data_IF_115491385335
#
_entry.id   IF_115491385335
#
_cell.length_a   1.000
_cell.length_b   1.000
_cell.length_c   1.000
_cell.angle_alpha   90.00
_cell.angle_beta   90.00
_cell.angle_gamma   90.00
#
_symmetry.space_group_name_H-M   'P 1'
#
loop_
_entity.id
_entity.type
_entity.pdbx_description
1 polymer ?
#
# COMPACT_ATOMS: atom_id res chain seq x y z
N UNK A 1 4.64 -7.55 13.53
CA UNK A 1 3.23 -7.90 14.01
C UNK A 1 2.84 -7.45 14.93
N UNK A 2 3.65 -7.71 15.63
CA UNK A 2 3.24 -7.86 17.70
C UNK A 2 3.75 -6.21 17.82
N UNK A 3 4.41 -5.80 17.26
CA UNK A 3 4.74 -4.32 17.55
C UNK A 3 3.67 -2.90 16.81
N UNK A 4 3.47 -3.62 15.47
CA UNK A 4 2.41 -2.78 15.06
C UNK A 4 0.66 -2.67 15.90
N UNK A 5 0.45 -4.15 16.32
CA UNK A 5 -0.66 -3.77 16.98
C UNK A 5 -0.32 -3.25 18.38
N UNK A 6 0.91 -3.19 19.16
CA UNK A 6 0.96 -2.59 20.52
C UNK A 6 0.82 -1.14 19.86
N UNK A 7 1.63 -0.33 18.89
CA UNK A 7 1.15 0.78 18.06
C UNK A 7 0.06 1.09 17.76
N UNK A 8 -0.95 0.19 17.20
CA UNK A 8 -2.24 0.10 17.17
C UNK A 8 -3.44 0.70 18.58
N UNK A 9 -3.10 -0.01 19.24
CA UNK A 9 -3.58 -0.03 20.57
C UNK A 9 -3.99 1.78 20.92
N UNK A 10 -2.55 2.35 20.90
CA UNK A 10 -2.58 3.63 20.96
C UNK A 10 -3.76 4.61 20.75
N UNK A 11 -4.47 4.40 19.22
CA UNK A 11 -5.46 4.54 18.72
C UNK A 11 -7.25 4.20 18.64
N UNK A 12 -7.04 3.08 19.54
CA UNK A 12 -8.68 2.00 19.78
C UNK A 12 -8.81 2.40 21.27
N UNK A 13 -8.52 3.52 21.98
CA UNK A 13 -9.36 3.49 23.40
C UNK A 13 -9.07 2.69 24.31
N UNK A 14 -8.69 1.36 23.91
CA UNK A 14 -8.49 0.06 25.22
C UNK A 14 -7.96 0.25 25.99
N UNK A 15 -7.42 1.63 26.41
CA UNK A 15 -6.38 1.88 27.95
C UNK A 15 -7.44 2.28 28.74
N UNK A 16 -7.42 1.40 29.95
CA UNK A 16 -8.55 2.06 31.23
C UNK A 16 -7.42 3.89 31.30
N UNK A 17 -8.28 5.08 31.51
CA UNK A 17 -7.80 6.36 32.22
C UNK A 17 -7.85 6.95 31.08
N UNK A 18 -8.92 8.10 31.54
CA UNK A 18 -8.87 9.88 30.75
C UNK A 18 -9.58 9.89 29.25
N UNK A 19 -10.71 10.01 29.42
CA UNK A 19 -11.12 11.25 28.13
C UNK A 19 -10.95 12.41 28.60
N UNK A 20 -9.88 13.02 28.24
CA UNK A 20 -9.25 13.75 27.73
C UNK A 20 -9.00 13.90 26.31
N UNK A 21 -9.42 14.88 25.77
CA UNK A 21 -8.98 15.41 24.19
C UNK A 21 -7.22 15.12 23.75
N UNK A 22 -7.55 14.14 22.98
CA UNK A 22 -5.66 14.19 22.54
C UNK A 22 -5.51 15.63 21.92
N UNK A 23 -5.51 16.34 22.06
CA UNK A 23 -4.59 17.79 21.40
C UNK A 23 -3.48 16.96 20.50
N UNK A 24 -2.94 17.25 19.56
CA UNK A 24 -2.41 16.83 18.82
C UNK A 24 -0.88 17.41 19.08
N UNK A 25 -0.39 17.04 20.47
CA UNK A 25 1.06 17.55 21.22
C UNK A 25 1.40 16.60 22.30
N UNK A 26 1.08 15.35 22.38
CA UNK A 26 1.52 14.66 23.13
C UNK A 26 2.53 13.00 22.37
N UNK A 27 3.49 13.25 21.95
CA UNK A 27 4.36 12.09 21.21
C UNK A 27 4.04 11.11 22.15
N UNK A 28 3.14 9.81 21.53
CA UNK A 28 3.20 8.72 22.66
C UNK A 28 4.79 7.90 22.41
N UNK A 29 4.82 7.22 23.62
CA UNK A 29 6.62 6.78 24.01
C UNK A 29 6.57 5.80 22.80
N UNK A 30 5.66 5.36 21.69
CA UNK A 30 5.79 4.47 20.96
C UNK A 30 5.82 4.90 19.58
N UNK A 31 6.01 6.28 18.64
CA UNK A 31 5.75 6.78 17.73
C UNK A 31 7.20 6.67 16.99
N UNK A 32 7.79 6.05 17.53
CA UNK A 32 9.28 5.33 17.04
C UNK A 32 9.29 3.95 16.28
N UNK A 33 7.97 3.54 16.41
CA UNK A 33 7.23 2.18 16.33
C UNK A 33 7.38 2.04 14.51
N UNK A 34 6.82 2.92 13.67
CA UNK A 34 6.34 2.53 12.51
C UNK A 34 7.92 3.04 11.40
N UNK A 35 8.77 4.03 12.59
CA UNK A 35 9.81 4.16 11.94
C UNK A 35 10.96 3.47 11.88
N UNK A 36 11.29 2.79 12.84
CA UNK A 36 11.80 0.84 12.79
C UNK A 36 11.52 -0.31 12.01
N UNK A 37 10.10 -0.46 11.93
CA UNK A 37 9.22 -1.26 11.00
C UNK A 37 9.63 -1.02 9.57
N UNK A 38 9.87 0.41 9.01
CA UNK A 38 10.28 0.88 7.79
C UNK A 38 11.66 0.39 7.97
N UNK A 39 12.79 0.77 8.37
CA UNK A 39 14.20 0.35 8.57
C UNK A 39 14.14 -1.04 7.54
N UNK A 40 13.30 -1.84 8.63
CA UNK A 40 13.15 -3.21 7.81
C UNK A 40 13.51 -3.73 6.68
N UNK A 41 12.61 -2.80 5.89
CA UNK A 41 12.44 -2.84 4.26
C UNK A 41 14.06 -3.26 3.45
N UNK A 42 14.80 -2.76 4.14
CA UNK A 42 16.63 -2.42 3.40
C UNK A 42 17.32 -3.52 4.74
N UNK A 43 16.49 -3.94 5.44
CA UNK A 43 17.10 -5.23 5.82
C UNK A 43 17.57 -6.22 5.29
N UNK A 44 19.10 -7.17 5.05
CA UNK A 44 19.43 -7.64 4.00
C UNK A 44 18.87 -8.93 5.13
N UNK A 45 18.46 -9.54 5.93
CA UNK A 45 18.38 -10.66 7.14
C UNK A 45 16.68 -10.43 6.76
N UNK A 46 16.18 -9.89 6.84
CA UNK A 46 15.04 -9.76 6.67
C UNK A 46 13.84 -9.53 5.56
N UNK A 47 13.16 -10.68 5.74
CA UNK A 47 12.16 -10.67 4.35
C UNK A 47 11.13 -9.50 4.00
N UNK A 48 11.83 -8.71 2.98
CA UNK A 48 11.28 -7.41 2.48
C UNK A 48 9.48 -7.22 2.59
N UNK A 49 9.07 -8.85 1.89
CA UNK A 49 7.83 -8.80 1.27
C UNK A 49 6.55 -8.97 2.97
N UNK A 50 7.69 -9.56 3.84
CA UNK A 50 6.97 -9.67 5.04
C UNK A 50 6.69 -8.28 5.97
N UNK A 51 7.65 -7.44 6.17
CA UNK A 51 7.55 -6.47 6.41
C UNK A 51 6.31 -5.24 5.39
N UNK A 52 6.75 -5.60 4.25
CA UNK A 52 5.45 -4.84 3.63
C UNK A 52 4.41 -5.00 3.70
N UNK A 53 3.55 -6.52 4.08
CA UNK A 53 2.59 -6.69 4.73
C UNK A 53 2.68 -6.29 6.15
N UNK A 54 3.13 -5.87 6.99
CA UNK A 54 3.08 -5.61 8.27
C UNK A 54 2.47 -3.92 8.08
N UNK A 55 3.56 -3.07 7.06
CA UNK A 55 3.31 -2.02 6.78
C UNK A 55 2.05 -1.86 6.23
N UNK A 56 1.28 -2.34 5.08
CA UNK A 56 0.37 -2.54 4.67
C UNK A 56 -1.03 -2.70 4.98
N UNK A 57 -0.87 -3.93 5.65
CA UNK A 57 -2.03 -4.73 6.45
C UNK A 57 -2.57 -4.28 7.66
N UNK A 58 -1.27 -3.83 8.68
CA UNK A 58 -1.50 -3.45 10.14
C UNK A 58 -1.07 -2.09 10.72
N UNK A 59 -0.03 -1.16 10.28
CA UNK A 59 0.19 0.00 11.08
C UNK A 59 -0.66 1.09 9.59
N UNK A 60 -0.86 0.66 8.60
CA UNK A 60 -1.33 1.72 7.65
C UNK A 60 -2.61 1.30 7.13
N UNK A 61 -3.25 0.76 7.78
CA UNK A 61 -4.37 -0.45 7.15
C UNK A 61 -5.37 0.63 6.47
N UNK A 62 -6.13 0.15 4.91
CA UNK A 62 -7.33 0.61 4.49
C UNK A 62 -8.16 0.81 5.37
N UNK A 63 -8.41 -0.02 6.47
CA UNK A 63 -9.60 0.20 7.38
C UNK A 63 -9.95 1.25 8.53
N UNK A 64 -8.76 1.68 8.35
CA UNK A 64 -9.37 3.14 9.17
C UNK A 64 -9.15 4.53 8.29
N UNK A 65 -9.11 4.44 6.93
CA UNK A 65 -9.77 5.53 6.11
C UNK A 65 -8.31 6.26 6.00
N UNK A 66 -8.77 6.88 5.17
CA UNK A 66 -7.34 7.81 4.38
C UNK A 66 -7.37 8.94 5.74
N UNK A 67 -8.01 9.91 6.47
CA UNK A 67 -7.54 10.47 6.62
C UNK A 67 -6.67 10.07 7.93
N UNK A 68 -6.96 9.06 8.64
CA UNK A 68 -6.24 8.79 9.88
C UNK A 68 -5.05 7.97 9.34
N UNK A 69 -4.93 7.66 8.28
CA UNK A 69 -3.40 6.60 7.82
C UNK A 69 -2.83 7.81 7.45
N UNK A 70 -3.14 9.19 6.70
CA UNK A 70 -2.91 10.15 6.27
C UNK A 70 -2.01 11.16 7.81
N UNK A 71 -2.77 10.70 8.94
CA UNK A 71 -2.05 11.25 10.13
C UNK A 71 -1.05 10.56 10.47
N UNK A 72 -0.83 9.04 10.80
CA UNK A 72 -0.10 8.44 11.28
C UNK A 72 1.12 8.53 9.93
N UNK A 73 1.00 8.61 8.90
CA UNK A 73 2.07 8.55 7.31
C UNK A 73 2.79 10.02 8.23
N UNK A 74 2.11 11.46 8.65
CA UNK A 74 2.93 12.94 9.08
C UNK A 74 3.47 12.53 10.12
N UNK A 75 2.51 11.97 11.23
CA UNK A 75 3.53 11.53 12.14
C UNK A 75 4.78 10.76 12.20
N UNK A 76 4.56 9.96 11.73
CA UNK A 76 5.89 8.78 11.62
C UNK A 76 6.72 9.58 10.47
N UNK A 77 6.50 10.36 9.34
CA UNK A 77 7.67 11.03 9.20
C UNK A 77 8.05 12.42 9.53
N UNK A 78 7.23 12.71 10.79
CA UNK A 78 8.34 13.57 11.64
C UNK A 78 9.32 13.11 12.36
N UNK A 79 9.28 12.01 13.09
CA UNK A 79 9.98 11.68 14.04
C UNK A 79 10.66 10.32 13.13
N UNK A 80 11.02 9.95 12.34
CA UNK A 80 12.26 9.12 11.42
C UNK A 80 13.07 9.74 11.18
N UNK A 81 14.29 8.98 11.09
CA UNK A 81 16.04 9.85 11.11
C UNK A 81 16.13 9.28 9.85
N UNK A 82 16.56 10.42 9.21
CA UNK A 82 16.54 11.56 7.68
C UNK A 82 17.53 10.24 6.84
N UNK A 83 19.22 9.42 7.70
CA UNK A 83 19.64 9.09 7.29
C UNK A 83 19.38 7.33 7.32
N UNK A 84 17.99 6.70 7.79
CA UNK A 84 18.47 5.31 8.07
C UNK A 84 16.94 5.22 7.54
N UNK A 85 15.60 5.69 8.01
CA UNK A 85 14.26 5.05 8.37
C UNK A 85 13.56 5.66 6.05
N UNK A 86 14.14 6.98 6.41
CA UNK A 86 14.10 7.41 5.10
C UNK A 86 14.34 7.10 3.96
N UNK A 87 15.96 6.59 3.17
CA UNK A 87 15.89 5.93 2.56
C UNK A 87 15.55 3.86 2.39
N UNK A 88 14.64 3.64 3.42
CA UNK A 88 14.17 2.62 3.76
C UNK A 88 12.37 2.73 3.19
N UNK A 89 12.23 3.83 3.34
CA UNK A 89 10.65 4.25 2.80
C UNK A 89 11.09 4.68 1.30
N UNK A 90 11.70 5.31 0.81
CA UNK A 90 12.07 5.20 -0.73
C UNK A 90 12.50 4.09 -1.31
N UNK A 91 12.97 3.25 -0.66
CA UNK A 91 13.14 1.54 -1.48
C UNK A 91 11.68 0.80 -0.87
N UNK A 92 11.03 0.96 -0.32
CA UNK A 92 9.41 0.42 -0.52
C UNK A 92 9.07 1.22 -1.57
N UNK A 93 8.80 2.18 -1.63
CA UNK A 93 7.87 3.10 -2.32
C UNK A 93 8.59 2.88 -4.05
N UNK A 94 9.74 2.60 -4.23
CA UNK A 94 10.55 2.52 -5.48
C UNK A 94 9.99 0.85 -5.98
N UNK A 95 9.87 -0.12 -5.00
CA UNK A 95 10.07 -1.33 -5.01
C UNK A 95 8.64 -1.84 -5.44
N UNK A 96 7.33 -1.08 -4.77
CA UNK A 96 5.96 -0.85 -5.01
C UNK A 96 5.74 -0.53 -6.56
N UNK A 97 6.61 0.40 -6.86
CA UNK A 97 6.36 1.18 -8.53
C UNK A 97 6.97 0.09 -9.03
N UNK A 98 7.83 -0.31 -9.45
CA UNK A 98 8.18 -1.51 -10.14
C UNK A 98 7.47 -2.90 -9.96
N UNK A 99 6.74 -3.14 -9.26
CA UNK A 99 5.85 -4.42 -8.90
C UNK A 99 4.82 -4.06 -10.01
N UNK A 100 4.52 -2.15 -9.82
CA UNK A 100 3.04 -2.31 -10.45
C UNK A 100 3.53 -2.04 -12.21
N UNK A 101 4.30 -1.33 -12.68
CA UNK A 101 4.78 -1.13 -13.16
C UNK A 101 4.70 -2.50 -14.07
N UNK A 102 5.38 -3.56 -14.03
CA UNK A 102 5.54 -5.34 -14.40
C UNK A 102 4.21 -5.54 -14.56
N UNK A 103 3.38 -5.78 -13.22
CA UNK A 103 2.24 -6.27 -13.23
C UNK A 103 1.23 -5.30 -14.15
N UNK A 104 1.30 -4.04 -14.60
CA UNK A 104 0.72 -3.28 -15.61
C UNK A 104 1.37 -4.05 -17.41
N UNK A 105 2.30 -3.87 -17.18
CA UNK A 105 3.15 -4.28 -18.19
C UNK A 105 2.32 -5.91 -19.34
N UNK A 106 2.47 -6.80 -18.04
CA UNK A 106 1.72 -7.90 -18.17
C UNK A 106 0.12 -8.14 -18.39
N UNK A 107 -0.41 -7.18 -17.93
CA UNK A 107 -1.81 -6.92 -18.33
C UNK A 107 -2.13 -6.25 -19.30
N UNK A 108 -1.43 -5.54 -20.20
CA UNK A 108 -1.38 -4.85 -21.41
C UNK A 108 -1.12 -5.97 -22.30
N UNK A 109 -0.16 -6.66 -21.64
CA UNK A 109 -0.02 -7.93 -23.38
C UNK A 109 -0.82 -8.96 -23.42
N UNK A 110 -1.23 -8.77 -21.94
CA UNK A 110 -2.57 -9.97 -21.86
C UNK A 110 -3.35 -9.71 -22.37
N UNK A 111 -4.42 -7.91 -22.39
CA UNK A 111 -5.24 -7.41 -23.46
C UNK A 111 -5.05 -7.07 -24.98
N UNK A 112 -3.59 -7.05 -25.17
CA UNK A 112 -3.46 -7.46 -26.64
C UNK A 112 -3.33 -8.68 -27.68
N UNK A 113 -2.67 -9.66 -25.97
CA UNK A 113 -3.01 -11.25 -26.89
C UNK A 113 -4.86 -10.96 -27.29
N UNK A 114 -5.83 -10.95 -26.02
CA UNK A 114 -6.94 -11.21 -26.62
C UNK A 114 -7.54 -10.76 -27.71
N UNK A 115 -7.15 -9.51 -27.75
CA UNK A 115 -7.51 -8.45 -29.08
C UNK A 115 -7.25 -9.03 -30.73
N UNK A 116 -5.90 -9.57 -29.97
CA UNK A 116 -5.07 -9.96 -31.49
C UNK A 116 -4.77 -11.23 -31.89
N UNK A 117 -5.33 -11.94 -30.33
CA UNK A 117 -4.81 -13.36 -30.80
C UNK A 117 -5.44 -14.07 -32.07
N UNK A 118 -6.30 -13.48 -32.22
CA UNK A 118 -6.76 -14.52 -33.59
C UNK A 118 -5.91 -14.15 -35.43
N UNK A 119 -5.56 -12.97 -35.14
CA UNK A 119 -4.17 -12.73 -36.18
C UNK A 119 -3.15 -14.42 -36.80
N UNK A 120 -2.28 -14.18 -37.54
CA UNK A 120 -1.44 -14.93 -37.86
C UNK A 120 -1.01 -15.38 -36.90
N UNK A 121 -0.45 -16.92 -37.24
CA UNK A 121 0.53 -17.34 -36.29
C UNK A 121 1.69 -16.88 -35.72
N UNK A 122 2.48 -16.17 -36.41
CA UNK A 122 3.89 -15.41 -35.94
C UNK A 122 3.52 -14.27 -35.35
N UNK A 123 2.52 -13.55 -35.33
CA UNK A 123 1.77 -12.48 -34.27
C UNK A 123 1.32 -13.15 -32.91
N UNK A 124 0.63 -14.25 -32.70
CA UNK A 124 0.39 -15.03 -31.48
C UNK A 124 0.96 -15.38 -31.05
N UNK A 125 2.67 -16.20 -31.58
CA UNK A 125 3.52 -16.55 -30.58
C UNK A 125 4.30 -15.29 -30.21
N UNK A 126 4.45 -14.15 -31.23
CA UNK A 126 5.19 -12.81 -30.88
C UNK A 126 4.45 -12.78 -29.62
N UNK A 127 2.96 -12.54 -29.09
CA UNK A 127 2.30 -11.91 -28.10
C UNK A 127 2.35 -12.90 -26.62
N UNK A 128 2.19 -14.17 -27.26
CA UNK A 128 2.71 -15.31 -25.92
C UNK A 128 3.85 -15.11 -25.41
N UNK A 129 5.27 -14.70 -26.22
CA UNK A 129 6.40 -14.56 -25.30
C UNK A 129 6.29 -13.21 -24.75
N UNK A 130 5.62 -12.36 -25.43
CA UNK A 130 5.79 -11.11 -24.64
C UNK A 130 5.16 -11.31 -22.82
N UNK A 131 4.09 -11.72 -23.57
CA UNK A 131 3.23 -12.37 -21.71
C UNK A 131 3.83 -13.27 -20.95
N UNK A 132 4.63 -14.10 -21.49
CA UNK A 132 5.73 -15.04 -20.56
C UNK A 132 6.74 -14.46 -19.92
N UNK A 133 7.47 -13.44 -20.53
CA UNK A 133 8.19 -12.28 -20.79
C UNK A 133 7.95 -11.40 -18.92
N UNK A 134 7.01 -11.09 -19.35
CA UNK A 134 5.97 -9.99 -18.41
C UNK A 134 5.75 -11.05 -17.34
N UNK A 135 4.86 -11.92 -17.10
CA UNK A 135 4.88 -12.75 -16.10
C UNK A 135 6.05 -12.87 -15.42
N UNK A 136 7.39 -13.18 -15.80
CA UNK A 136 8.73 -13.69 -15.39
C UNK A 136 9.59 -12.55 -14.78
N UNK A 137 9.00 -11.31 -15.32
CA UNK A 137 9.56 -9.85 -14.71
C UNK A 137 8.66 -9.70 -13.54
N UNK A 138 7.34 -9.79 -13.38
CA UNK A 138 6.90 -9.65 -12.09
C UNK A 138 7.29 -10.77 -11.23
N UNK A 139 7.05 -12.00 -12.24
CA UNK A 139 7.97 -12.75 -10.62
C UNK A 139 9.13 -12.78 -10.00
N UNK A 140 9.92 -12.17 -10.46
CA UNK A 140 11.34 -11.47 -9.46
C UNK A 140 11.42 -10.63 -8.59
N UNK A 141 9.87 -10.37 -8.42
CA UNK A 141 9.77 -9.36 -7.01
C UNK A 141 9.13 -10.03 -6.00
N UNK A 142 9.07 -11.48 -6.24
CA UNK A 142 8.83 -12.07 -5.14
C UNK A 142 9.78 -13.43 -4.08
N UNK A 143 9.53 -13.89 -3.35
CA UNK A 143 10.67 -14.75 -2.22
C UNK A 143 11.29 -15.80 -3.52
N UNK A 144 10.67 -16.47 -4.10
CA UNK A 144 10.19 -17.60 -4.25
C UNK A 144 9.95 -17.59 -6.25
N UNK A 145 10.99 -17.19 -6.64
CA UNK A 145 10.47 -16.03 -8.57
C UNK A 145 9.71 -17.70 -9.37
N UNK A 146 10.70 -18.80 -9.38
CA UNK A 146 9.66 -19.53 -10.02
C UNK A 146 8.53 -20.81 -9.61
N UNK A 147 8.55 -20.25 -8.37
CA UNK A 147 6.80 -20.49 -7.52
C UNK A 147 5.95 -19.65 -8.01
N UNK A 148 6.56 -18.23 -8.05
CA UNK A 148 5.47 -17.35 -8.25
C UNK A 148 5.28 -17.28 -10.35
N UNK A 149 6.20 -17.47 -10.49
CA UNK A 149 6.32 -17.62 -11.99
C UNK A 149 5.18 -18.78 -12.34
N UNK A 150 4.89 -19.97 -11.78
CA UNK A 150 4.25 -20.80 -12.06
C UNK A 150 2.56 -20.84 -11.42
N UNK A 151 2.58 -19.88 -10.21
CA UNK A 151 1.31 -19.28 -9.75
C UNK A 151 1.34 -18.58 -10.68
N UNK A 152 1.47 -17.39 -11.47
CA UNK A 152 1.00 -16.49 -12.06
C UNK A 152 0.33 -17.39 -13.37
N UNK A 153 1.21 -18.21 -14.17
CA UNK A 153 1.00 -19.20 -15.29
C UNK A 153 -0.75 -19.92 -14.63
N UNK A 154 -0.39 -20.39 -13.50
CA UNK A 154 -2.31 -20.94 -13.13
C UNK A 154 -2.90 -19.90 -13.25
N UNK A 155 -2.86 -18.27 -12.77
CA UNK A 155 -4.00 -17.63 -12.89
C UNK A 155 -4.64 -16.85 -14.29
N UNK A 156 -3.48 -17.05 -14.87
CA UNK A 156 -3.32 -16.62 -15.97
C UNK A 156 -4.06 -17.59 -17.37
N UNK A 157 -4.45 -18.97 -16.84
CA UNK A 157 -5.09 -19.63 -17.22
C UNK A 157 -6.26 -19.77 -17.37
N UNK A 158 -6.75 -19.35 -15.96
CA UNK A 158 -7.86 -19.25 -15.35
C UNK A 158 -8.72 -18.56 -16.72
N UNK A 159 -8.72 -17.56 -17.56
CA UNK A 159 -8.69 -16.79 -17.96
C UNK A 159 -9.66 -15.96 -17.85
N UNK A 160 -9.80 -15.78 -16.04
CA UNK A 160 -11.32 -14.64 -15.82
C UNK A 160 -11.08 -13.35 -15.78
N UNK A 161 -11.65 -13.03 -16.60
CA UNK A 161 -11.74 -11.35 -17.05
C UNK A 161 -12.25 -10.42 -15.89
N UNK A 162 -12.32 -10.78 -14.94
CA UNK A 162 -13.28 -10.55 -13.61
C UNK A 162 -11.60 -10.14 -12.51
N UNK A 163 -10.62 -11.37 -12.31
CA UNK A 163 -9.87 -11.23 -11.92
C UNK A 163 -9.14 -9.84 -12.34
N UNK A 164 -8.62 -10.27 -13.39
CA UNK A 164 -7.52 -9.28 -14.58
C UNK A 164 -8.17 -7.16 -14.15
N UNK A 165 -9.72 -7.27 -14.17
CA UNK A 165 -10.20 -5.71 -13.65
C UNK A 165 -10.10 -5.78 -12.43
N UNK A 166 -9.83 -6.39 -11.19
CA UNK A 166 -10.13 -6.33 -10.52
C UNK A 166 -8.39 -5.44 -10.02
N UNK A 167 -7.64 -6.68 -10.09
CA UNK A 167 -6.21 -6.47 -10.55
C UNK A 167 -6.17 -4.67 -11.39
N UNK A 168 -6.45 -4.29 -12.13
CA UNK A 168 -6.26 -2.87 -12.88
C UNK A 168 -6.88 -2.49 -11.84
N UNK A 169 -7.92 -2.40 -11.22
CA UNK A 169 -8.91 -1.40 -10.21
C UNK A 169 -8.00 -1.39 -8.28
N UNK A 170 -6.70 -2.29 -8.33
CA UNK A 170 -6.45 -2.32 -7.03
C UNK A 170 -5.04 -1.88 -7.75
N UNK A 171 -4.13 -1.27 -8.77
CA UNK A 171 -3.55 -0.44 -9.18
C UNK A 171 -3.75 0.79 -9.40
N UNK A 172 -5.39 1.15 -9.24
CA UNK A 172 -6.10 2.79 -9.82
C UNK A 172 -5.17 3.54 -9.07
N UNK A 173 -4.76 4.84 -9.03
CA UNK A 173 -4.24 6.07 -7.93
C UNK A 173 -5.73 6.83 -8.05
N UNK A 174 -6.40 6.98 -8.62
CA UNK A 174 -7.92 7.26 -8.47
C UNK A 174 -9.06 6.49 -7.79
N UNK A 175 -8.89 5.20 -7.87
CA UNK A 175 -9.97 4.20 -6.65
C UNK A 175 -9.90 4.85 -5.40
N UNK A 176 -11.28 5.07 -4.68
CA UNK A 176 -10.96 5.22 -3.57
C UNK A 176 -10.69 3.96 -2.89
N UNK A 177 -10.32 4.17 -1.33
CA UNK A 177 -9.39 2.87 -1.24
C UNK A 177 -11.00 1.64 -0.33
N UNK A 178 -11.71 2.02 -0.31
CA UNK A 178 -12.90 0.89 -0.26
C UNK A 178 -13.12 0.05 -1.34
N UNK A 179 -12.85 1.13 -2.75
CA UNK A 179 -13.01 -0.27 -4.06
C UNK A 179 -11.68 -0.72 -4.01
N UNK A 180 -10.62 -0.32 -4.05
CA UNK A 180 -9.59 -1.16 -3.63
C UNK A 180 -9.50 -1.93 -2.94
N UNK A 181 -10.14 -2.06 -1.60
CA UNK A 181 -9.88 -2.62 -0.68
C UNK A 181 -11.26 -4.25 -1.33
N UNK A 182 -12.64 -3.23 -1.97
CA UNK A 182 -13.26 -4.45 -2.43
C UNK A 182 -12.58 -5.27 -3.49
N UNK A 183 -12.02 -4.52 -4.48
CA UNK A 183 -11.33 -5.34 -5.66
C UNK A 183 -10.14 -6.87 -5.04
N UNK A 184 -9.89 -6.25 -3.91
CA UNK A 184 -8.63 -6.71 -3.09
C UNK A 184 -9.45 -8.58 -2.91
N UNK A 185 -10.49 -8.16 -2.06
CA UNK A 185 -11.88 -9.33 -1.84
C UNK A 185 -12.01 -10.29 -2.91
N UNK A 186 -12.35 -9.26 -3.87
CA UNK A 186 -13.01 -10.10 -4.92
C UNK A 186 -12.12 -10.95 -5.57
N UNK A 187 -11.15 -10.42 -6.01
CA UNK A 187 -10.12 -11.44 -6.52
C UNK A 187 -9.57 -12.68 -5.77
N UNK A 188 -9.73 -12.72 -4.42
CA UNK A 188 -9.33 -13.55 -4.13
C UNK A 188 -10.36 -14.62 -3.58
N UNK A 189 -11.88 -13.94 -3.41
CA UNK A 189 -12.82 -14.81 -3.36
C UNK A 189 -13.10 -15.33 -4.65
N UNK A 190 -12.59 -14.89 -5.88
CA UNK A 190 -13.08 -15.61 -7.39
C UNK A 190 -11.91 -17.05 -7.26
N UNK A 191 -10.65 -16.31 -6.62
CA UNK A 191 -9.31 -17.54 -6.97
C UNK A 191 -9.88 -18.57 -6.16
N UNK A 192 -10.43 -18.60 -4.90
CA UNK A 192 -10.80 -19.12 -3.56
C UNK A 192 -9.68 -19.76 -2.75
N UNK A 193 -9.53 -19.82 -1.71
CA UNK A 193 -8.74 -19.96 -0.26
C UNK A 193 -7.96 -21.11 -0.36
N UNK A 194 -8.53 -22.52 -1.29
CA UNK A 194 -8.02 -23.23 -1.59
C UNK A 194 -7.12 -23.76 -2.64
N UNK A 195 -6.84 -22.49 -3.72
CA UNK A 195 -6.30 -22.55 -5.08
C UNK A 195 -5.18 -22.64 -4.29
N UNK A 196 -3.85 -23.04 -5.85
CA UNK A 196 -2.33 -23.34 -4.85
C UNK A 196 -1.67 -21.77 -5.43
N UNK A 197 -2.35 -20.91 -6.70
CA UNK A 197 -1.98 -19.35 -6.64
C UNK A 197 -2.89 -18.48 -5.69
N UNK A 198 -3.04 -18.85 -4.06
CA UNK A 198 -4.29 -17.88 -3.76
C UNK A 198 -2.97 -17.13 -2.44
N UNK A 199 -2.08 -18.15 -1.98
CA UNK A 199 -0.79 -17.24 -0.98
C UNK A 199 -0.13 -16.37 -1.95
N UNK A 200 0.08 -16.51 -3.26
CA UNK A 200 0.51 -15.96 -4.32
C UNK A 200 0.34 -15.07 -4.55
N UNK A 201 -1.24 -14.69 -4.55
CA UNK A 201 -2.42 -13.51 -5.16
C UNK A 201 -2.25 -12.67 -3.88
N UNK A 202 -2.37 -13.05 -2.67
CA UNK A 202 -2.32 -12.31 -1.51
C UNK A 202 -1.06 -11.48 -1.44
N UNK A 203 -0.12 -12.20 -1.61
CA UNK A 203 1.36 -11.01 -1.54
C UNK A 203 1.29 -10.02 -3.09
N UNK A 204 0.76 -10.65 -4.08
CA UNK A 204 0.75 -9.60 -5.27
C UNK A 204 -0.27 -8.38 -5.00
N UNK A 205 -1.44 -8.73 -3.98
CA UNK A 205 -2.30 -7.41 -3.91
C UNK A 205 -1.93 -6.93 -3.23
N UNK A 206 -0.63 -7.14 -1.76
CA UNK A 206 -0.27 -6.56 -1.05
C UNK A 206 0.84 -5.68 -1.70
N UNK A 207 1.84 -6.21 -2.90
CA UNK A 207 2.81 -5.78 -3.71
C UNK A 207 2.73 -4.30 -4.25
N UNK A 208 1.08 -4.43 -5.31
CA UNK A 208 0.88 -3.50 -6.41
C UNK A 208 -0.53 -2.79 -5.66
N UNK A 209 -1.12 -2.95 -4.44
CA UNK A 209 -2.31 -2.31 -4.19
C UNK A 209 -1.64 -0.38 -4.21
N UNK A 210 -2.23 0.43 -4.48
CA UNK A 210 -2.34 1.88 -4.26
C UNK A 210 -3.05 2.28 -2.77
N UNK A 211 -2.75 0.88 -1.80
CA UNK A 211 -3.22 1.80 -0.76
C UNK A 211 -2.46 2.34 0.33
N UNK A 212 -1.84 2.54 0.09
CA UNK A 212 -0.67 3.44 0.89
C UNK A 212 -0.78 4.93 0.85
N UNK A 213 -0.72 5.27 -0.72
CA UNK A 213 -0.77 6.66 -1.12
C UNK A 213 -1.20 6.58 -2.74
N UNK A 214 -2.68 6.73 -2.81
CA UNK A 214 -3.91 7.39 -3.64
C UNK A 214 -3.92 8.65 -3.38
N UNK A 215 -5.05 9.16 -4.29
CA UNK A 215 -5.53 10.67 -4.66
C UNK A 215 -6.35 10.50 -2.99
N UNK A 216 -6.62 10.09 -2.15
CA UNK A 216 -7.08 10.23 -1.27
C UNK A 216 -6.95 10.36 0.04
N UNK A 217 -5.31 10.05 0.46
CA UNK A 217 -4.36 10.17 1.27
C UNK A 217 -3.62 11.82 0.66
N UNK A 218 -3.34 11.70 -0.41
CA UNK A 218 -2.66 13.59 -0.82
C UNK A 218 -3.98 14.33 -0.78
N UNK A 219 -5.08 14.07 -1.03
CA UNK A 219 -6.26 15.18 -0.67
C UNK A 219 -6.45 14.69 1.04
N UNK A 220 -6.13 14.17 1.71
CA UNK A 220 -6.25 13.89 3.29
C UNK A 220 -4.73 14.88 3.85
N UNK A 221 -4.32 14.23 3.20
CA UNK A 221 -2.51 15.45 3.49
C UNK A 221 -2.93 16.79 3.43
N UNK A 222 -3.45 17.13 2.18
CA UNK A 222 -3.97 18.99 2.12
C UNK A 222 -5.07 19.33 3.08
N UNK A 223 -6.13 18.47 3.24
CA UNK A 223 -6.74 19.02 4.28
C UNK A 223 -6.57 19.03 6.04
N UNK A 224 -5.65 17.87 5.94
CA UNK A 224 -5.02 17.99 8.16
C UNK A 224 -3.91 19.19 7.70
N UNK A 225 -3.40 19.53 6.68
CA UNK A 225 -2.42 20.96 6.92
C UNK A 225 -3.20 22.11 6.56
N UNK A 226 -4.64 22.01 5.78
CA UNK A 226 -4.98 23.39 5.91
C UNK A 226 -5.65 23.94 7.28
N UNK A 227 -5.94 22.14 7.79
CA UNK A 227 -6.94 22.51 9.13
C UNK A 227 -5.78 23.21 10.21
N UNK A 228 -4.57 22.85 10.27
CA UNK A 228 -2.85 22.94 10.92
C UNK A 228 -3.02 24.41 11.11
N UNK A 229 -2.77 24.71 9.60
CA UNK A 229 -2.18 26.02 9.41
C UNK A 229 -3.65 27.57 9.71
N UNK A 230 -5.16 26.83 9.81
CA UNK A 230 -5.80 27.80 10.23
C UNK A 230 -5.63 27.70 11.40
N UNK A 231 -5.83 26.86 12.51
CA UNK A 231 -5.14 26.66 14.04
C UNK A 231 -4.28 27.75 14.32
N UNK A 232 -3.36 27.87 13.54
CA UNK A 232 -1.98 28.62 14.09
C UNK A 232 -2.01 29.98 13.73
N UNK A 233 -2.66 30.23 12.64
CA UNK A 233 -3.66 31.67 12.23
C UNK A 233 -4.94 32.25 13.71
N UNK A 234 -5.32 30.89 14.08
CA UNK A 234 -6.55 31.58 14.96
C UNK A 234 -5.70 31.87 16.73
N UNK A 235 -5.02 30.56 16.68
CA UNK A 235 -3.97 30.70 18.36
C UNK A 235 -3.50 32.08 18.43
N UNK A 236 -2.86 32.74 17.02
CA UNK A 236 -1.75 33.74 17.01
C UNK A 236 -2.76 35.08 17.16
N UNK A 237 -4.22 35.19 16.29
CA UNK A 237 -5.27 35.98 16.84
C UNK A 237 -5.53 36.07 18.45
N UNK A 238 -5.98 35.12 18.94
CA UNK A 238 -6.36 35.19 20.50
C UNK A 238 -5.12 35.54 21.31
N UNK A 239 -3.99 35.54 20.95
CA UNK A 239 -2.88 35.82 21.80
C UNK A 239 -2.72 37.32 21.58
N UNK A 240 -2.73 37.52 19.97
CA UNK A 240 -2.67 39.55 19.95
C UNK A 240 -4.13 40.13 21.21
N UNK A 241 -5.21 39.54 21.01
CA UNK A 241 -6.26 40.04 21.65
C UNK A 241 -5.97 39.66 22.97
N UNK A 242 -5.43 38.85 23.64
CA UNK A 242 -5.36 39.08 25.18
C UNK A 242 -4.15 39.98 25.75
N UNK A 243 -2.95 40.19 24.66
CA UNK A 243 -1.93 41.19 24.87
C UNK A 243 -2.25 42.76 24.21
N UNK A 244 -3.54 42.98 24.02
CA UNK A 244 -3.85 44.35 23.71
C UNK A 244 -4.88 44.76 24.42
N UNK A 245 -5.55 43.77 25.94
CA UNK A 245 -6.68 43.84 26.81
C UNK A 245 -6.20 43.92 28.20
N UNK A 246 -4.46 43.50 28.12
CA UNK A 246 -4.06 43.41 29.40
C UNK A 246 -3.04 45.21 29.73
#
# INVERSE_FOLDING_TARGET
KHLANVYNSQFTGKGKGDHSAHSAGTLSGLDWIPGKIIRCCADPDLRQHAVEQVIDEELFTPKLGAKVCMQRWILTCSVMDGERETPSLAFLLRMKQRGQQALKAYLEHRQAQREKGKKDKATVAALEKKVALAMRQLSDFFPEPNKALESMELVHELKDGHIFKSLEKVMDPDAKQSEITHARQDVLKRLGSKHEACGFMQMLLVKVSMSLFNKEHVTAAFKILRERIQHAKDGEKEKTKQFVSG
#
